data_IF_421281655284
#
_entry.id   IF_421281655284
#
_cell.length_a   1.000
_cell.length_b   1.000
_cell.length_c   1.000
_cell.angle_alpha   90.00
_cell.angle_beta   90.00
_cell.angle_gamma   90.00
#
_symmetry.space_group_name_H-M   'P 1'
#
loop_
_entity.id
_entity.type
_entity.pdbx_description
1 polymer ?
#
# COMPACT_ATOMS: atom_id res chain seq x y z
N UNK A 1 -4.97 1.76 -2.17
CA UNK A 1 -3.21 1.10 -1.42
C UNK A 1 -4.10 -0.06 -1.28
N UNK A 2 -5.16 0.01 -0.27
CA UNK A 2 -5.72 -1.82 0.20
C UNK A 2 -6.30 -2.45 -0.91
N UNK A 3 -6.53 -1.91 -2.17
CA UNK A 3 -7.14 -2.82 -3.70
C UNK A 3 -5.55 -3.58 -3.96
N UNK A 4 -4.49 -2.66 -4.12
CA UNK A 4 -3.50 -2.90 -4.59
C UNK A 4 -2.43 -4.31 -3.63
N UNK A 5 -2.63 -3.52 -2.32
CA UNK A 5 -2.19 -4.59 -1.13
C UNK A 5 -2.94 -6.27 -1.09
N UNK A 6 -4.28 -6.22 -1.66
CA UNK A 6 -4.83 -7.22 -1.45
C UNK A 6 -4.20 -8.41 -2.86
N UNK A 7 -4.38 -7.45 -4.57
CA UNK A 7 -3.91 -8.06 -4.97
C UNK A 7 -2.36 -8.94 -4.98
N UNK A 8 -1.24 -7.88 -4.48
CA UNK A 8 -0.03 -8.49 -3.79
C UNK A 8 -0.01 -9.74 -3.12
N UNK A 9 -0.86 -9.60 -2.28
CA UNK A 9 -1.37 -10.73 -0.90
C UNK A 9 -1.58 -12.14 -1.90
N UNK A 10 -3.11 -11.51 -2.51
CA UNK A 10 -3.29 -12.95 -3.45
C UNK A 10 -2.25 -13.53 -4.43
N UNK A 11 -1.31 -12.92 -5.25
CA UNK A 11 -0.03 -13.27 -6.42
C UNK A 11 0.84 -14.13 -5.04
N UNK A 12 1.39 -13.50 -3.77
CA UNK A 12 2.35 -14.64 -3.03
C UNK A 12 1.41 -15.67 -2.44
N UNK A 13 0.14 -15.35 -2.28
CA UNK A 13 -0.67 -17.03 -1.67
C UNK A 13 0.02 -17.79 -2.89
N UNK A 14 -0.62 -17.13 -4.08
CA UNK A 14 -0.69 -18.25 -4.97
C UNK A 14 0.97 -18.76 -5.24
N UNK A 15 1.67 -18.00 -4.89
CA UNK A 15 2.98 -18.19 -4.98
C UNK A 15 3.15 -19.05 -4.28
N UNK A 16 3.05 -19.33 -3.10
CA UNK A 16 3.46 -19.75 -1.54
C UNK A 16 2.57 -21.55 -2.11
N UNK A 17 1.25 -21.33 -2.34
CA UNK A 17 1.04 -22.54 -2.35
C UNK A 17 1.32 -23.06 -3.61
N UNK A 18 1.77 -22.93 -4.52
CA UNK A 18 2.50 -23.71 -5.77
C UNK A 18 4.11 -24.37 -5.65
N UNK A 19 4.32 -23.35 -4.50
CA UNK A 19 5.80 -23.97 -4.56
C UNK A 19 6.42 -25.14 -4.39
N UNK A 20 7.14 -26.02 -4.35
CA UNK A 20 7.29 -27.45 -4.51
C UNK A 20 8.19 -27.84 -2.91
N UNK A 21 8.63 -26.53 -2.40
CA UNK A 21 9.84 -26.28 -1.30
C UNK A 21 9.37 -27.42 -0.01
N UNK A 22 9.78 -28.28 1.00
CA UNK A 22 9.46 -28.83 1.90
C UNK A 22 9.43 -27.81 3.57
N UNK A 23 10.53 -26.58 3.26
CA UNK A 23 9.98 -25.46 4.09
C UNK A 23 9.13 -25.28 4.58
N UNK A 24 8.32 -25.12 3.39
CA UNK A 24 6.91 -24.48 3.51
C UNK A 24 5.55 -25.70 3.90
N UNK A 25 5.93 -25.93 5.23
CA UNK A 25 5.23 -27.04 5.78
C UNK A 25 3.47 -26.76 5.31
N UNK A 26 2.49 -27.67 5.28
CA UNK A 26 1.03 -27.75 5.46
C UNK A 26 0.82 -26.77 6.13
N UNK A 27 0.60 -26.59 7.33
CA UNK A 27 0.25 -25.84 8.31
C UNK A 27 0.53 -24.13 8.09
N UNK A 28 1.98 -23.85 7.32
CA UNK A 28 2.41 -22.53 6.83
C UNK A 28 1.88 -22.37 5.70
N UNK A 29 1.46 -22.99 4.83
CA UNK A 29 0.34 -22.78 3.76
C UNK A 29 -1.12 -22.16 4.16
N UNK A 30 -1.61 -23.40 5.15
CA UNK A 30 -2.59 -22.90 5.76
C UNK A 30 -2.99 -21.34 6.32
N UNK A 31 -1.61 -21.24 6.87
CA UNK A 31 -1.81 -20.00 7.63
C UNK A 31 -1.42 -18.83 6.77
N UNK A 32 -1.05 -18.59 5.67
CA UNK A 32 -0.63 -18.10 4.42
C UNK A 32 -1.89 -17.56 3.77
N UNK A 33 -2.30 -19.06 3.38
CA UNK A 33 -4.08 -18.73 2.84
C UNK A 33 -4.82 -18.41 3.20
N UNK A 34 -4.82 -17.94 5.18
CA UNK A 34 -5.58 -17.30 5.74
C UNK A 34 -6.07 -15.85 5.75
N UNK A 35 -4.70 -15.25 5.53
CA UNK A 35 -4.26 -13.75 5.55
C UNK A 35 -5.54 -13.24 4.19
N UNK A 36 -6.09 -12.11 4.82
CA UNK A 36 -6.85 -11.39 4.19
C UNK A 36 -6.75 -9.63 4.62
N UNK A 37 -6.97 -8.83 3.54
CA UNK A 37 -7.11 -7.47 3.95
C UNK A 37 -8.20 -6.84 4.43
N UNK A 38 -8.46 -5.90 5.68
CA UNK A 38 -9.46 -5.68 6.62
C UNK A 38 -10.93 -4.92 5.65
N UNK A 39 -11.75 -5.42 5.83
CA UNK A 39 -12.85 -4.40 4.86
C UNK A 39 -12.97 -2.94 5.22
N UNK A 40 -12.95 -2.11 3.81
CA UNK A 40 -12.38 -0.81 4.18
C UNK A 40 -13.79 -0.07 3.47
N UNK A 41 -13.76 1.36 3.87
CA UNK A 41 -14.52 1.84 2.94
C UNK A 41 -14.01 3.40 3.07
N UNK A 42 -14.52 3.99 1.60
CA UNK A 42 -13.76 5.41 1.79
C UNK A 42 -15.72 5.84 1.78
N UNK A 43 -16.27 7.10 2.73
CA UNK A 43 -17.21 7.78 2.70
C UNK A 43 -16.98 9.20 2.61
N UNK A 44 -17.53 10.11 1.83
CA UNK A 44 -17.65 11.28 1.21
C UNK A 44 -18.76 11.82 2.07
N UNK A 45 -18.90 13.36 1.82
CA UNK A 45 -20.11 14.44 2.24
C UNK A 45 -19.92 15.14 1.34
N UNK A 46 -21.27 15.80 0.80
CA UNK A 46 -21.22 17.08 -0.36
C UNK A 46 -21.26 16.18 -1.39
N UNK A 47 -20.84 16.92 -2.71
CA UNK A 47 -20.42 16.19 -4.33
C UNK A 47 -19.72 15.12 -4.30
N UNK A 48 -20.24 14.31 -5.34
CA UNK A 48 -19.05 13.33 -5.65
C UNK A 48 -18.10 13.68 -6.51
N UNK A 49 -18.04 14.50 -7.42
CA UNK A 49 -16.88 15.41 -8.08
C UNK A 49 -16.26 16.44 -7.46
N UNK A 50 -16.42 16.80 -6.31
CA UNK A 50 -16.19 18.09 -4.71
C UNK A 50 -16.04 17.75 -3.54
N UNK A 51 -15.79 16.49 -2.96
CA UNK A 51 -16.63 16.07 -2.01
C UNK A 51 -16.22 17.15 -0.43
N UNK A 52 -16.66 17.55 0.29
CA UNK A 52 -16.78 18.77 1.42
C UNK A 52 -15.87 17.97 2.60
N UNK A 53 -15.99 16.90 2.90
CA UNK A 53 -15.59 15.75 3.91
C UNK A 53 -14.89 14.59 3.10
N UNK A 54 -14.14 13.77 3.66
CA UNK A 54 -13.75 12.51 3.06
C UNK A 54 -13.51 11.80 4.38
N UNK A 55 -14.26 10.05 4.27
CA UNK A 55 -13.68 9.75 5.53
C UNK A 55 -12.95 8.30 5.00
N UNK A 56 -12.12 7.77 5.90
CA UNK A 56 -12.06 6.02 6.03
C UNK A 56 -12.41 5.34 6.99
N UNK A 57 -12.85 4.37 6.71
CA UNK A 57 -13.74 3.42 7.20
C UNK A 57 -13.06 2.31 7.42
N UNK A 58 -12.69 1.25 8.22
CA UNK A 58 -12.33 -0.16 8.41
C UNK A 58 -13.72 -0.74 9.30
N UNK A 59 -13.16 -1.93 9.47
CA UNK A 59 -13.93 -3.00 10.25
C UNK A 59 -13.22 -2.84 11.53
N UNK A 60 -13.86 -3.05 12.55
CA UNK A 60 -13.06 -2.73 13.76
C UNK A 60 -12.61 -4.34 14.41
N UNK A 61 -11.37 -4.56 14.54
CA UNK A 61 -10.42 -5.91 14.70
C UNK A 61 -10.37 -6.08 16.36
N UNK A 62 -11.53 -6.99 16.63
CA UNK A 62 -11.18 -7.23 18.41
C UNK A 62 -10.31 -8.25 18.38
N UNK A 63 -8.75 -7.97 18.84
CA UNK A 63 -8.03 -9.09 19.80
C UNK A 63 -6.75 -8.53 19.93
N UNK A 64 -5.75 -9.82 19.88
CA UNK A 64 -4.31 -8.46 19.92
C UNK A 64 -3.83 -8.75 18.70
N UNK A 65 -3.44 -6.79 18.63
CA UNK A 65 -2.94 -6.31 17.98
C UNK A 65 -1.74 -6.60 17.24
N UNK A 66 -1.06 -7.24 16.30
CA UNK A 66 0.58 -7.12 16.07
C UNK A 66 1.00 -6.71 14.97
N UNK A 67 2.09 -6.05 15.10
CA UNK A 67 2.92 -5.52 13.94
C UNK A 67 3.60 -6.81 13.26
N UNK A 68 3.92 -6.98 11.89
CA UNK A 68 4.95 -7.87 11.43
C UNK A 68 5.89 -7.37 10.63
N UNK A 69 5.55 -5.79 9.77
CA UNK A 69 6.53 -5.10 9.71
C UNK A 69 6.04 -3.81 9.64
N UNK A 70 7.35 -3.20 9.64
CA UNK A 70 7.52 -1.19 9.26
C UNK A 70 7.70 -0.86 8.16
N UNK A 71 7.27 0.40 7.81
CA UNK A 71 8.00 0.96 6.78
C UNK A 71 9.00 1.89 6.82
N UNK A 72 9.63 1.87 8.04
CA UNK A 72 10.80 2.16 8.72
C UNK A 72 11.91 1.27 9.66
N UNK A 73 10.95 0.53 10.12
CA UNK A 73 11.85 -0.14 10.91
C UNK A 73 11.34 -1.87 11.09
N UNK A 74 12.27 -2.45 9.59
CA UNK A 74 12.31 -3.67 9.41
C UNK A 74 12.42 -4.78 10.55
N UNK A 75 12.85 -4.77 12.03
CA UNK A 75 13.17 -5.42 13.25
C UNK A 75 12.46 -5.44 13.68
N UNK A 76 11.22 -6.44 13.37
CA UNK A 76 9.97 -6.30 14.20
C UNK A 76 10.24 -7.12 15.42
N UNK A 77 10.26 -7.13 16.63
CA UNK A 77 10.44 -8.48 17.31
C UNK A 77 9.23 -9.25 17.96
N UNK A 78 9.47 -10.61 17.40
CA UNK A 78 8.84 -11.66 17.64
C UNK A 78 8.10 -11.77 19.36
N UNK A 79 8.28 -10.97 20.65
CA UNK A 79 7.97 -11.03 21.36
C UNK A 79 6.59 -10.19 21.75
N UNK A 80 5.91 -9.88 20.54
CA UNK A 80 4.93 -8.97 21.21
C UNK A 80 3.49 -9.90 21.68
N UNK A 81 2.74 -9.56 22.46
CA UNK A 81 1.46 -10.25 23.02
C UNK A 81 0.71 -10.72 21.89
N UNK A 82 0.20 -11.86 21.24
CA UNK A 82 -0.35 -12.65 20.32
C UNK A 82 0.31 -12.99 18.93
N UNK A 83 1.52 -12.53 18.68
CA UNK A 83 2.52 -13.10 18.18
C UNK A 83 2.83 -14.57 17.54
N UNK A 84 2.24 -15.29 16.08
CA UNK A 84 2.19 -15.93 16.02
C UNK A 84 3.91 -16.05 14.79
N UNK A 85 4.88 -17.00 15.33
CA UNK A 85 6.28 -17.08 14.57
C UNK A 85 5.84 -17.10 13.10
N UNK A 86 4.97 -18.22 12.68
CA UNK A 86 4.98 -18.50 11.18
C UNK A 86 4.30 -17.12 10.18
N UNK A 87 3.30 -16.91 11.00
CA UNK A 87 2.51 -15.23 10.73
C UNK A 87 3.98 -14.36 10.45
N UNK A 88 4.80 -14.08 11.60
CA UNK A 88 5.86 -13.05 11.47
C UNK A 88 6.54 -13.16 10.04
N UNK A 89 7.03 -14.74 10.08
CA UNK A 89 7.52 -15.19 8.86
C UNK A 89 7.18 -15.48 7.59
N UNK A 90 5.77 -16.09 6.84
CA UNK A 90 5.08 -15.33 6.07
C UNK A 90 5.11 -13.98 5.46
N UNK A 91 4.51 -13.37 6.70
CA UNK A 91 4.57 -11.47 6.13
C UNK A 91 6.27 -10.76 6.36
N UNK A 92 7.26 -11.27 6.83
CA UNK A 92 8.21 -11.09 6.59
C UNK A 92 8.86 -11.00 4.85
N UNK A 93 8.26 -12.48 4.53
CA UNK A 93 8.63 -13.17 3.02
C UNK A 93 7.85 -12.23 2.40
N UNK A 94 6.44 -11.70 2.50
CA UNK A 94 5.61 -11.36 1.69
C UNK A 94 6.26 -9.82 1.58
N UNK A 95 6.72 -9.10 2.09
CA UNK A 95 7.45 -7.67 2.26
C UNK A 95 8.41 -8.11 1.03
N UNK A 96 9.35 -9.64 1.18
CA UNK A 96 10.68 -9.23 0.56
C UNK A 96 10.13 -9.71 -0.66
N UNK A 97 8.98 -10.62 -1.09
CA UNK A 97 8.65 -11.19 -2.14
C UNK A 97 8.10 -9.91 -2.63
N UNK A 98 7.66 -8.78 -2.36
CA UNK A 98 7.10 -8.06 -2.97
C UNK A 98 7.88 -7.03 -4.04
N UNK A 99 9.26 -6.60 -3.42
CA UNK A 99 10.63 -6.01 -3.41
C UNK A 99 11.09 -7.22 -4.92
N UNK A 100 11.06 -8.09 -4.59
CA UNK A 100 11.59 -9.27 -6.05
C UNK A 100 10.37 -8.98 -7.46
N UNK A 101 9.49 -8.96 -7.09
CA UNK A 101 8.21 -8.88 -7.46
C UNK A 101 8.34 -8.11 -8.76
N UNK A 102 8.58 -6.56 -8.16
CA UNK A 102 8.67 -5.56 -8.84
C UNK A 102 9.89 -5.27 -9.06
N UNK A 103 11.19 -6.01 -9.30
CA UNK A 103 12.03 -5.71 -9.63
C UNK A 103 12.85 -4.43 -8.62
N UNK A 104 13.01 -4.66 -7.70
CA UNK A 104 13.16 -3.83 -6.73
C UNK A 104 12.70 -2.34 -6.82
N UNK A 105 11.51 -2.28 -7.27
CA UNK A 105 10.73 -0.76 -7.60
C UNK A 105 9.86 -0.48 -6.06
N UNK A 106 8.88 -1.53 -6.05
CA UNK A 106 8.08 -1.45 -5.07
C UNK A 106 7.80 -2.47 -3.87
N UNK A 107 7.70 -1.84 -2.47
CA UNK A 107 8.06 -2.76 -1.67
C UNK A 107 6.32 -2.75 -0.84
N UNK A 108 5.54 -3.63 -0.19
CA UNK A 108 4.49 -3.85 0.52
C UNK A 108 4.95 -3.67 1.83
N UNK A 109 4.36 -3.03 3.00
CA UNK A 109 5.06 -2.93 4.54
C UNK A 109 4.08 -2.71 5.16
N UNK A 110 4.38 -2.19 6.32
CA UNK A 110 3.59 -1.57 7.26
C UNK A 110 2.65 -2.69 7.63
N UNK A 111 3.13 -3.93 7.74
CA UNK A 111 1.91 -5.34 7.70
C UNK A 111 1.73 -5.75 8.67
N UNK A 112 0.72 -5.17 9.61
CA UNK A 112 -0.13 -4.93 10.84
C UNK A 112 -1.80 -5.27 10.73
N UNK A 113 -2.62 -5.97 12.49
CA UNK A 113 -3.23 -6.17 12.39
C UNK A 113 -4.04 -7.11 13.32
N UNK A 114 -5.12 -7.95 13.71
CA UNK A 114 -5.27 -8.76 14.17
C UNK A 114 -5.29 -10.34 14.03
N UNK A 115 -4.67 -11.30 14.09
CA UNK A 115 -4.99 -12.61 13.60
C UNK A 115 -4.50 -12.81 12.29
N UNK A 116 -4.94 -12.84 11.32
CA UNK A 116 -4.54 -13.27 10.09
C UNK A 116 -5.31 -11.86 9.06
N UNK A 117 -5.92 -10.96 9.96
CA UNK A 117 -6.51 -9.90 9.19
C UNK A 117 -6.02 -8.86 9.02
N UNK A 118 -5.59 -8.01 8.40
CA UNK A 118 -4.18 -7.14 7.92
C UNK A 118 -4.84 -6.14 7.50
N UNK A 119 -4.91 -4.61 8.45
CA UNK A 119 -5.47 -3.18 8.21
C UNK A 119 -3.65 -2.37 8.00
N UNK A 120 -4.35 -1.25 7.23
CA UNK A 120 -3.35 0.16 7.03
C UNK A 120 -2.19 -0.68 6.74
N UNK A 121 -1.89 -1.59 5.62
CA UNK A 121 -0.85 -1.52 4.80
C UNK A 121 -0.43 -0.53 3.90
N UNK A 122 1.05 -0.30 3.94
CA UNK A 122 1.89 1.09 3.31
C UNK A 122 2.43 0.30 1.78
N UNK A 123 2.48 1.14 0.75
CA UNK A 123 3.18 0.33 -0.28
C UNK A 123 4.39 1.55 -0.32
N UNK A 124 5.13 1.34 -0.90
CA UNK A 124 6.56 2.29 -0.58
C UNK A 124 7.16 2.06 -2.35
N UNK A 125 6.97 3.17 -3.05
CA UNK A 125 7.59 2.86 -4.84
C UNK A 125 8.46 4.01 -4.99
N UNK A 126 9.39 3.50 -5.73
CA UNK A 126 10.93 4.43 -6.31
C UNK A 126 9.93 5.76 -7.43
N UNK A 127 8.50 5.21 -7.69
CA UNK A 127 7.77 6.67 -8.29
C UNK A 127 7.08 7.18 -7.34
N UNK A 128 7.89 8.03 -6.75
CA UNK A 128 7.60 9.04 -5.96
C UNK A 128 6.22 9.86 -6.10
N UNK A 129 5.25 9.72 -7.73
CA UNK A 129 3.84 10.34 -7.87
C UNK A 129 2.99 9.13 -7.51
N UNK A 130 3.30 8.27 -6.93
CA UNK A 130 2.16 6.98 -6.80
C UNK A 130 1.85 7.11 -5.28
N UNK A 131 1.05 6.48 -4.79
CA UNK A 131 0.28 6.19 -3.04
C UNK A 131 0.34 7.37 -2.24
N UNK A 132 0.76 8.83 -2.81
CA UNK A 132 0.13 9.90 -2.02
C UNK A 132 1.94 10.26 -1.24
N UNK A 133 1.41 10.72 -0.45
CA UNK A 133 1.72 11.40 0.47
C UNK A 133 2.90 10.49 1.58
N UNK A 134 2.00 9.17 2.08
CA UNK A 134 2.57 8.22 2.60
C UNK A 134 4.01 7.67 1.99
N UNK A 135 4.44 7.92 0.84
CA UNK A 135 5.28 7.54 0.16
C UNK A 135 6.65 7.79 0.21
N UNK A 136 7.15 6.66 0.91
CA UNK A 136 8.65 7.32 1.92
C UNK A 136 9.92 6.39 1.14
N UNK A 137 10.07 6.29 -0.38
CA UNK A 137 10.60 5.21 -0.39
C UNK A 137 12.18 5.03 -0.51
N UNK A 138 12.57 6.27 -1.09
CA UNK A 138 14.27 6.55 -0.16
C UNK A 138 14.50 5.87 0.82
N UNK A 139 13.58 5.99 2.00
CA UNK A 139 14.43 5.39 3.35
C UNK A 139 13.64 3.98 3.71
N UNK A 140 12.41 4.47 3.14
CA UNK A 140 11.28 2.62 3.55
C UNK A 140 12.83 1.72 3.01
N UNK A 141 13.00 1.90 1.57
CA UNK A 141 13.47 0.90 1.03
C UNK A 141 15.15 0.17 1.48
N UNK A 142 15.56 1.83 1.55
CA UNK A 142 17.08 1.87 2.34
C UNK A 142 17.30 0.75 3.36
N UNK A 143 16.07 1.18 4.57
CA UNK A 143 16.19 0.13 5.85
C UNK A 143 15.16 -0.80 5.52
N UNK A 144 14.71 -1.41 4.50
CA UNK A 144 14.41 -2.63 4.36
C UNK A 144 15.59 -3.16 3.84
N UNK A 145 16.62 -2.87 2.79
CA UNK A 145 17.83 -3.68 2.54
C UNK A 145 19.13 -3.80 3.68
N UNK A 146 19.04 -2.60 4.42
CA UNK A 146 19.88 -2.75 5.67
C UNK A 146 19.28 -3.74 6.52
N UNK A 147 18.08 -4.15 6.53
CA UNK A 147 17.41 -4.79 7.95
C UNK A 147 17.00 -6.08 8.15
N UNK A 148 16.71 -6.51 6.38
CA UNK A 148 15.58 -7.73 6.19
C UNK A 148 16.64 -9.28 6.63
N UNK A 149 16.38 -9.65 7.21
CA UNK A 149 16.77 -11.23 7.41
C UNK A 149 15.96 -12.09 6.59
N UNK A 150 16.83 -13.07 5.91
CA UNK A 150 16.03 -14.19 5.02
C UNK A 150 15.49 -15.20 6.24
N UNK A 151 14.28 -15.50 6.10
CA UNK A 151 13.70 -16.74 6.91
C UNK A 151 13.50 -17.69 5.72
N UNK A 152 13.05 -19.32 6.32
CA UNK A 152 12.33 -20.21 5.75
C UNK A 152 11.55 -19.84 4.52
N UNK A 153 10.44 -18.79 4.38
CA UNK A 153 9.49 -18.39 3.35
C UNK A 153 10.40 -17.85 2.06
N UNK A 154 11.08 -16.85 2.53
CA UNK A 154 12.10 -16.30 1.27
C UNK A 154 13.08 -17.52 0.82
N UNK A 155 13.62 -18.65 1.48
CA UNK A 155 14.79 -19.93 1.06
C UNK A 155 13.65 -20.65 0.49
N UNK A 156 12.34 -21.27 0.42
CA UNK A 156 11.75 -21.63 -0.07
C UNK A 156 11.15 -20.99 -1.77
N UNK A 157 10.68 -19.63 -1.09
CA UNK A 157 10.38 -19.02 -3.00
C UNK A 157 11.89 -18.11 -3.39
N UNK A 158 12.79 -19.09 -2.98
CA UNK A 158 14.23 -18.51 -3.88
C UNK A 158 14.47 -17.36 -4.06
N UNK A 159 13.98 -16.57 -3.19
CA UNK A 159 14.13 -15.21 -3.60
C UNK A 159 15.90 -14.14 -3.62
N UNK A 160 16.57 -14.87 -3.35
CA UNK A 160 17.81 -14.20 -3.18
C UNK A 160 18.02 -13.41 -1.72
N UNK A 161 19.08 -12.76 -2.00
CA UNK A 161 19.50 -11.37 -1.20
C UNK A 161 18.90 -10.28 -2.03
N UNK A 162 17.88 -9.39 -1.37
CA UNK A 162 17.42 -8.07 -1.30
C UNK A 162 18.46 -7.55 -2.29
N UNK A 163 19.54 -7.48 -1.61
CA UNK A 163 20.53 -6.12 -2.06
C UNK A 163 20.92 -6.35 -3.41
N UNK A 164 21.11 -7.57 -3.89
CA UNK A 164 21.37 -8.14 -5.15
C UNK A 164 20.60 -7.85 -6.48
N UNK A 165 19.63 -7.20 -5.81
CA UNK A 165 18.22 -6.69 -7.07
C UNK A 165 18.65 -5.05 -7.18
N UNK A 166 19.62 -4.87 -8.93
CA UNK A 166 19.53 -3.57 -9.59
C UNK A 166 18.17 -3.26 -9.97
N UNK A 167 17.62 -2.04 -9.21
CA UNK A 167 16.26 -1.58 -9.93
C UNK A 167 16.52 -1.25 -11.14
N UNK A 168 15.20 -1.40 -12.17
CA UNK A 168 15.31 -0.95 -13.37
C UNK A 168 15.08 0.42 -13.34
N UNK A 169 16.17 1.38 -13.32
CA UNK A 169 16.10 2.65 -13.81
C UNK A 169 14.91 3.17 -14.57
N UNK A 170 13.56 3.24 -13.72
CA UNK A 170 12.70 4.44 -14.58
C UNK A 170 13.70 5.17 -15.27
N UNK A 171 13.46 5.68 -16.70
CA UNK A 171 14.08 6.54 -17.68
C UNK A 171 12.89 7.88 -16.78
N UNK A 172 13.36 8.90 -16.16
CA UNK A 172 12.30 9.52 -15.72
C UNK A 172 12.61 10.20 -17.20
N UNK A 173 11.89 10.04 -18.19
CA UNK A 173 11.40 10.84 -19.27
C UNK A 173 11.75 12.13 -19.01
N UNK A 174 12.90 13.24 -19.65
CA UNK A 174 12.98 14.86 -19.29
C UNK A 174 11.66 15.04 -20.14
N UNK A 175 10.29 14.80 -19.45
CA UNK A 175 9.54 16.25 -20.08
C UNK A 175 9.90 17.47 -20.43
N UNK A 176 10.77 17.34 -20.88
CA UNK A 176 11.44 18.71 -22.36
C UNK A 176 10.44 18.41 -22.70
N UNK A 177 9.69 19.55 -22.06
CA UNK A 177 8.63 20.47 -23.55
C UNK A 177 9.51 21.27 -24.39
N UNK A 178 9.39 20.47 -25.75
CA UNK A 178 10.27 21.02 -26.67
C UNK A 178 8.91 22.12 -27.09
N UNK A 179 8.90 23.52 -26.62
CA UNK A 179 8.11 24.54 -27.31
C UNK A 179 9.19 25.32 -27.62
N UNK A 180 9.35 25.18 -28.71
CA UNK A 180 10.29 26.20 -30.00
C UNK A 180 9.28 27.34 -29.70
N UNK A 181 9.47 28.44 -29.55
CA UNK A 181 9.37 30.14 -29.45
C UNK A 181 10.36 30.49 -30.80
N UNK A 182 10.16 30.55 -31.64
CA UNK A 182 10.16 31.18 -33.15
C UNK A 182 10.46 32.90 -32.58
N UNK A 183 11.22 33.42 -32.06
CA UNK A 183 10.89 35.39 -32.33
C UNK A 183 11.37 35.76 -33.54
N UNK A 184 10.35 35.95 -34.02
CA UNK A 184 10.42 37.04 -35.65
C UNK A 184 9.72 37.66 -35.02
N UNK A 185 9.85 39.04 -34.97
CA UNK A 185 9.54 40.88 -34.66
C UNK A 185 8.04 41.03 -35.23
N UNK A 186 7.39 41.45 -34.57
CA UNK A 186 7.03 42.90 -34.77
C UNK A 186 5.35 43.19 -34.30
N UNK A 187 5.17 44.85 -33.68
CA UNK A 187 4.55 44.99 -32.89
C UNK A 187 3.24 45.32 -33.31
N UNK A 188 1.91 45.09 -32.45
CA UNK A 188 1.49 46.28 -32.33
C UNK A 188 0.58 46.20 -31.21
N UNK A 189 0.24 46.77 -29.66
CA UNK A 189 -1.31 47.57 -29.41
C UNK A 189 -2.13 46.92 -28.44
N UNK A 190 -2.26 47.29 -27.21
CA UNK A 190 -3.30 47.41 -26.22
C UNK A 190 -4.89 46.45 -26.06
N UNK A 191 -4.93 45.90 -24.92
CA UNK A 191 -5.90 46.42 -23.79
C UNK A 191 -6.30 45.32 -23.16
N UNK A 192 -6.04 45.56 -21.66
CA UNK A 192 -7.14 44.80 -20.35
C UNK A 192 -7.14 43.60 -20.36
N UNK A 193 -6.65 42.83 -19.64
CA UNK A 193 -7.66 41.54 -18.02
C UNK A 193 -7.12 41.22 -17.07
N UNK A 194 -7.35 41.48 -15.92
CA UNK A 194 -6.92 41.03 -14.85
C UNK A 194 -5.63 39.95 -14.47
N UNK A 195 -4.98 40.34 -12.82
CA UNK A 195 -4.22 39.52 -12.72
C UNK A 195 -4.80 38.04 -12.01
N UNK A 196 -3.92 37.15 -12.68
CA UNK A 196 -4.10 35.49 -12.22
C UNK A 196 -3.23 36.01 -11.09
N UNK A 197 -3.75 35.63 -9.99
CA UNK A 197 -2.94 35.12 -8.83
C UNK A 197 -2.46 33.34 -9.40
N UNK A 198 -0.89 33.33 -9.34
CA UNK A 198 -1.21 31.79 -9.51
C UNK A 198 -1.07 31.44 -7.84
N UNK A 199 -1.80 30.65 -7.44
CA UNK A 199 -1.87 29.66 -6.01
C UNK A 199 -0.64 28.44 -6.45
N UNK A 200 0.24 28.29 -6.16
CA UNK A 200 0.78 26.31 -6.13
C UNK A 200 0.24 26.02 -5.13
N UNK A 201 -0.95 24.96 -5.28
CA UNK A 201 -1.40 24.04 -5.11
C UNK A 201 -2.58 23.32 -5.75
N UNK A 202 -2.14 22.18 -6.23
CA UNK A 202 -3.02 21.40 -6.58
C UNK A 202 -2.62 19.84 -7.43
N UNK A 203 -1.31 19.18 -6.59
CA UNK A 203 -1.51 17.74 -7.08
C UNK A 203 -1.74 16.58 -6.14
N UNK A 204 -3.36 17.25 -6.29
CA UNK A 204 -4.47 15.87 -5.49
C UNK A 204 -4.74 15.23 -6.63
N UNK A 205 -4.19 13.97 -6.45
CA UNK A 205 -5.25 12.78 -7.46
C UNK A 205 -6.51 13.26 -6.91
N UNK A 206 -7.68 13.26 -7.96
CA UNK A 206 -9.11 13.51 -8.00
C UNK A 206 -9.55 12.19 -7.12
N UNK A 207 -10.47 11.93 -6.38
CA UNK A 207 -10.94 11.12 -5.84
C UNK A 207 -12.26 10.27 -6.58
N UNK A 208 -12.12 11.00 -8.04
CA UNK A 208 -13.43 10.11 -8.98
C UNK A 208 -11.94 9.30 -9.85
N UNK A 209 -10.52 9.70 -9.96
CA UNK A 209 -9.71 8.58 -9.94
C UNK A 209 -9.54 7.73 -8.97
N UNK A 210 -9.90 7.38 -7.72
CA UNK A 210 -9.91 6.49 -6.74
C UNK A 210 -11.18 5.50 -6.88
N UNK A 211 -12.26 6.14 -7.68
CA UNK A 211 -13.17 5.90 -7.24
C UNK A 211 -13.41 5.04 -8.98
N UNK A 212 -12.52 5.22 -9.87
CA UNK A 212 -12.78 5.22 -11.26
C UNK A 212 -12.72 3.48 -11.67
N UNK A 213 -12.69 2.68 -10.51
CA UNK A 213 -12.00 0.93 -10.79
C UNK A 213 -13.16 0.12 -11.19
N UNK A 214 -13.36 0.00 -12.75
CA UNK A 214 -14.25 -1.42 -13.57
C UNK A 214 -15.58 -1.80 -12.06
N UNK A 215 -16.59 -1.06 -12.96
CA UNK A 215 -17.71 -1.71 -12.67
C UNK A 215 -17.93 -3.35 -12.83
N UNK A 216 -17.08 -3.93 -13.04
CA UNK A 216 -17.64 -5.64 -13.66
C UNK A 216 -16.30 -6.86 -12.68
N UNK A 217 -15.73 -6.31 -11.32
CA UNK A 217 -15.45 -7.24 -10.77
C UNK A 217 -16.23 -7.97 -9.73
N UNK A 218 -16.75 -9.21 -9.75
CA UNK A 218 -17.81 -9.36 -8.95
C UNK A 218 -17.16 -9.95 -7.44
N UNK A 219 -16.65 -8.85 -6.85
CA UNK A 219 -16.10 -9.16 -5.25
C UNK A 219 -16.46 -7.76 -4.15
N UNK A 220 -17.69 -6.87 -4.83
CA UNK A 220 -17.75 -5.97 -3.72
C UNK A 220 -19.02 -6.69 -2.92
N UNK A 221 -17.99 -6.82 -1.48
CA UNK A 221 -19.04 -7.30 -0.45
C UNK A 221 -20.89 -6.47 -0.89
N UNK A 222 -22.03 -7.04 -0.55
CA UNK A 222 -22.98 -6.34 -1.02
C UNK A 222 -22.55 -4.85 0.21
N UNK A 223 -23.42 -3.75 -0.44
CA UNK A 223 -23.53 -2.29 0.22
C UNK A 223 -24.12 -2.79 0.92
N UNK A 224 -25.26 -3.49 1.86
CA UNK A 224 -25.99 -3.67 2.90
C UNK A 224 -25.18 -4.05 3.74
N UNK A 225 -23.85 -4.78 3.48
CA UNK A 225 -22.72 -5.31 4.68
C UNK A 225 -23.11 -4.34 6.35
N UNK A 226 -22.47 -2.50 5.63
CA UNK A 226 -22.18 -2.04 6.78
C UNK A 226 -23.67 -1.43 7.53
N UNK A 227 -24.65 -1.75 6.35
CA UNK A 227 -26.46 -1.79 7.23
C UNK A 227 -26.56 -3.11 8.17
N UNK A 228 -25.89 -4.29 7.77
CA UNK A 228 -26.55 -5.63 7.94
C UNK A 228 -25.93 -5.62 9.86
N UNK A 229 -27.07 -6.54 10.34
CA UNK A 229 -27.11 -6.97 11.70
C UNK A 229 -25.44 -7.65 12.08
N UNK A 230 -24.60 -7.68 11.11
CA UNK A 230 -23.42 -8.62 11.26
C UNK A 230 -22.56 -7.54 11.51
N UNK A 231 -22.53 -6.28 11.32
CA UNK A 231 -22.28 -4.99 12.12
C UNK A 231 -22.41 -4.92 12.95
N UNK A 232 -21.59 -4.97 13.77
CA UNK A 232 -21.80 -4.93 15.87
C UNK A 232 -21.34 -3.45 15.87
N UNK A 233 -22.20 -2.92 16.59
CA UNK A 233 -21.74 -1.28 17.04
C UNK A 233 -20.43 -1.38 17.80
N UNK A 234 -19.34 -0.91 17.81
CA UNK A 234 -18.26 -0.72 18.54
C UNK A 234 -18.33 1.15 19.15
N UNK A 235 -18.75 0.40 20.31
CA UNK A 235 -18.81 1.51 21.47
C UNK A 235 -17.37 2.62 20.59
N UNK A 236 -17.45 3.80 20.94
CA UNK A 236 -16.67 5.34 20.05
C UNK A 236 -15.49 5.06 21.58
N UNK A 237 -14.43 4.67 20.87
CA UNK A 237 -13.17 4.81 21.06
C UNK A 237 -13.15 6.11 20.86
N UNK A 238 -12.63 6.69 21.74
CA UNK A 238 -11.52 8.28 20.84
C UNK A 238 -10.80 7.93 20.51
N UNK A 239 -10.20 8.95 19.18
CA UNK A 239 -9.41 8.57 17.89
C UNK A 239 -7.69 8.48 18.97
N UNK A 240 -7.23 6.74 19.33
CA UNK A 240 -6.20 6.83 19.87
C UNK A 240 -5.45 6.71 18.32
N UNK A 241 -4.27 7.93 18.44
CA UNK A 241 -3.17 7.50 16.96
C UNK A 241 -2.46 6.38 17.30
N UNK A 242 -2.56 5.26 16.40
CA UNK A 242 -1.73 4.09 16.59
C UNK A 242 -0.72 4.29 15.73
N UNK A 243 -0.05 5.02 15.13
CA UNK A 243 1.41 5.62 14.16
C UNK A 243 2.31 5.60 15.17
N UNK A 244 2.54 5.44 16.42
CA UNK A 244 3.40 5.68 17.73
C UNK A 244 3.73 4.66 18.56
N UNK A 245 2.65 3.20 17.91
CA UNK A 245 2.98 2.26 18.69
C UNK A 245 4.00 0.74 17.71
#
# INVERSE_FOLDING_TARGET
MYEACANYLQDYQGVIAKSPSNLLTTALRQKAKAFNIVHHCVIFTGEETSPSEVYFLEASLPGQYVKYSSNVNFSVTSRQPGMDIDKLSIMNGFTHWSYVASRGNTLVCDLQGVGSTITDPQIVDRNHVLWGDGNNATRGIQQFLENHICNDVCRALKLGSPKDIIPEVANSTQLQTSAEINHGNNWSVATDLPAITTNPCQNRVAIASLLSTDVNTPILPNLNYFQSDLNLPTADRTPVNTSGR
#
